data_IF_077990908066
#
_entry.id   IF_077990908066
#
_cell.length_a   1.000
_cell.length_b   1.000
_cell.length_c   1.000
_cell.angle_alpha   90.00
_cell.angle_beta   90.00
_cell.angle_gamma   90.00
#
_symmetry.space_group_name_H-M   'P 1'
#
loop_
_entity.id
_entity.type
_entity.pdbx_description
1 polymer ?
#
# COMPACT_ATOMS: atom_id res chain seq x y z
N UNK A 1 8.47 -6.72 4.97
CA UNK A 1 7.85 -6.07 6.36
C UNK A 1 6.88 -6.55 7.27
N UNK A 2 6.85 -6.65 8.52
CA UNK A 2 5.75 -7.48 9.49
C UNK A 2 4.49 -6.54 8.37
N UNK A 3 3.04 -7.53 8.78
CA UNK A 3 1.90 -6.80 8.40
C UNK A 3 1.72 -5.42 8.79
N UNK A 4 0.71 -4.30 9.20
CA UNK A 4 0.03 -3.34 9.37
C UNK A 4 -0.71 -3.86 10.26
N UNK A 5 -1.23 -3.79 11.54
CA UNK A 5 -2.04 -3.96 12.50
C UNK A 5 -2.78 -2.79 12.92
N UNK A 6 -3.86 -2.83 12.68
CA UNK A 6 -4.37 -1.19 13.13
C UNK A 6 -6.06 -1.93 13.63
N UNK A 7 -6.23 -0.97 14.82
CA UNK A 7 -8.02 -0.91 15.57
C UNK A 7 -8.20 -0.17 14.77
N UNK A 8 -9.51 -1.16 14.48
CA UNK A 8 -10.60 0.29 13.34
C UNK A 8 -12.19 -0.67 13.86
N UNK A 9 -13.19 0.28 14.67
CA UNK A 9 -14.40 -0.16 14.51
C UNK A 9 -15.15 -0.46 13.60
N UNK A 10 -15.94 -1.71 13.90
CA UNK A 10 -16.29 -2.25 12.52
C UNK A 10 -17.62 -1.46 11.13
N UNK A 11 -17.79 -0.36 12.06
CA UNK A 11 -18.52 0.69 11.44
C UNK A 11 -17.66 1.44 10.22
N UNK A 12 -16.38 2.22 10.55
CA UNK A 12 -15.90 2.55 10.06
C UNK A 12 -15.15 1.58 8.91
N UNK A 13 -14.79 0.45 9.13
CA UNK A 13 -14.46 -0.66 8.67
C UNK A 13 -15.21 -0.75 7.34
N UNK A 14 -16.63 -0.93 7.30
CA UNK A 14 -17.68 -1.44 6.58
C UNK A 14 -18.04 -0.16 5.63
N UNK A 15 -17.67 0.90 6.01
CA UNK A 15 -17.37 2.17 5.31
C UNK A 15 -16.52 2.14 4.15
N UNK A 16 -15.06 1.37 4.92
CA UNK A 16 -13.77 1.18 3.70
C UNK A 16 -14.08 -0.01 2.94
N UNK A 17 -15.09 -0.78 3.15
CA UNK A 17 -15.53 -1.97 2.33
C UNK A 17 -16.33 -1.67 1.12
N UNK A 18 -17.16 -0.71 1.47
CA UNK A 18 -18.03 0.14 0.10
C UNK A 18 -17.43 1.02 -0.70
N UNK A 19 -16.45 1.44 -0.06
CA UNK A 19 -15.29 2.44 -0.89
C UNK A 19 -14.57 1.98 -2.07
N UNK A 20 -14.16 0.57 -1.35
CA UNK A 20 -13.19 -0.02 -2.35
C UNK A 20 -13.70 -1.18 -3.20
N UNK A 21 -14.84 -1.41 -2.90
CA UNK A 21 -15.96 -1.84 -3.41
C UNK A 21 -16.58 -1.25 -4.92
N UNK A 22 -16.68 -0.07 -4.02
CA UNK A 22 -17.20 1.14 -5.48
C UNK A 22 -16.54 1.68 -6.13
N UNK A 23 -14.80 0.97 -6.14
CA UNK A 23 -13.80 1.57 -7.14
C UNK A 23 -12.95 0.61 -7.62
N UNK A 24 -13.84 -1.30 -7.69
CA UNK A 24 -13.28 -1.81 -8.30
C UNK A 24 -12.56 -3.22 -7.62
N UNK A 25 -12.27 -3.02 -6.18
CA UNK A 25 -12.76 -3.77 -5.67
C UNK A 25 -12.86 -4.96 -5.35
N UNK A 26 -12.98 -6.40 -5.00
CA UNK A 26 -13.42 -7.50 -4.46
C UNK A 26 -13.32 -8.10 -2.92
N UNK A 27 -14.86 -8.36 -2.40
CA UNK A 27 -14.66 -8.56 -0.78
C UNK A 27 -15.12 -10.10 -0.64
N UNK A 28 -14.51 -10.90 0.11
CA UNK A 28 -14.58 -12.18 0.41
C UNK A 28 -15.00 -12.22 1.73
N UNK A 29 -16.33 -12.49 2.33
CA UNK A 29 -16.47 -12.67 3.63
C UNK A 29 -16.48 -14.11 4.28
N UNK A 30 -15.63 -14.29 5.62
CA UNK A 30 -15.91 -15.30 5.96
C UNK A 30 -16.53 -15.49 7.60
N UNK A 31 -17.28 -16.39 8.32
CA UNK A 31 -17.77 -15.94 9.69
C UNK A 31 -17.13 -14.96 10.69
N UNK A 32 -16.11 -15.26 10.55
CA UNK A 32 -14.91 -14.47 11.37
C UNK A 32 -14.13 -12.85 10.97
N UNK A 33 -13.85 -13.01 9.60
CA UNK A 33 -13.06 -12.47 9.06
C UNK A 33 -13.89 -11.85 7.52
N UNK A 34 -13.18 -10.84 6.94
CA UNK A 34 -14.08 -10.03 5.40
C UNK A 34 -12.15 -9.66 5.34
N UNK A 35 -12.11 -9.77 4.04
CA UNK A 35 -10.97 -9.65 3.35
C UNK A 35 -11.40 -8.96 2.19
N UNK A 36 -10.73 -7.67 1.56
CA UNK A 36 -11.14 -6.72 0.85
C UNK A 36 -9.71 -6.69 0.02
N UNK A 37 -9.79 -7.31 -1.48
CA UNK A 37 -8.81 -6.99 -2.39
C UNK A 37 -8.78 -6.19 -3.40
N UNK A 38 -7.75 -5.37 -3.64
CA UNK A 38 -7.28 -4.67 -4.83
C UNK A 38 -6.81 -4.80 -6.06
N UNK A 39 -6.82 -5.44 -6.71
CA UNK A 39 -6.04 -6.17 -7.62
C UNK A 39 -5.96 -4.53 -8.88
N UNK A 40 -6.69 -3.83 -8.97
CA UNK A 40 -6.00 -2.79 -10.07
C UNK A 40 -5.53 -1.24 -9.39
N UNK A 41 -4.47 -0.81 -10.18
CA UNK A 41 -3.55 0.20 -9.68
C UNK A 41 -4.74 1.29 -10.04
N UNK A 42 -5.52 1.54 -10.93
CA UNK A 42 -6.67 2.54 -11.19
C UNK A 42 -7.37 2.54 -9.80
N UNK A 43 -7.95 1.30 -9.68
CA UNK A 43 -8.86 1.17 -8.46
C UNK A 43 -7.86 1.66 -7.08
N UNK A 44 -6.91 1.25 -6.94
CA UNK A 44 -5.97 1.62 -5.55
C UNK A 44 -5.78 3.65 -5.68
N UNK A 45 -5.35 3.79 -7.19
CA UNK A 45 -5.16 4.79 -7.35
C UNK A 45 -6.39 6.15 -7.07
N UNK A 46 -7.56 5.25 -7.40
CA UNK A 46 -8.34 5.96 -6.76
C UNK A 46 -9.02 6.66 -5.43
N UNK A 47 -9.28 5.08 -4.72
CA UNK A 47 -9.50 4.49 -3.22
C UNK A 47 -8.00 5.63 -2.37
N UNK A 48 -6.81 5.49 -2.68
CA UNK A 48 -5.98 6.75 -2.07
C UNK A 48 -5.34 7.61 -2.89
N UNK A 49 -6.07 8.19 -4.26
CA UNK A 49 -6.60 9.51 -4.60
C UNK A 49 -5.75 10.70 -3.35
N UNK A 50 -4.83 11.51 -3.58
CA UNK A 50 -4.59 12.83 -2.79
C UNK A 50 -5.04 13.70 -2.81
N UNK A 51 -6.10 14.03 -3.82
CA UNK A 51 -7.44 14.74 -3.17
C UNK A 51 -8.32 14.38 -1.65
N UNK A 52 -8.32 13.15 -2.34
CA UNK A 52 -8.77 12.80 -0.47
C UNK A 52 -7.89 12.93 0.53
N UNK A 53 -6.88 12.73 1.06
CA UNK A 53 -5.71 12.92 1.45
C UNK A 53 -4.73 13.98 1.75
N UNK A 54 -5.17 15.34 1.59
CA UNK A 54 -4.29 16.51 1.74
C UNK A 54 -3.63 17.10 0.50
N UNK A 55 -3.54 15.88 -0.51
CA UNK A 55 -2.13 15.75 -1.79
C UNK A 55 -1.29 15.36 -1.67
N UNK A 56 -1.24 14.52 -0.41
CA UNK A 56 -0.33 13.50 -0.47
C UNK A 56 -0.72 12.41 -0.96
N UNK A 57 0.25 11.60 -1.51
CA UNK A 57 0.33 10.16 -2.64
C UNK A 57 0.84 8.90 -1.54
N UNK A 58 -0.28 8.30 -1.05
CA UNK A 58 0.38 7.29 -0.39
C UNK A 58 1.01 6.12 -1.01
N UNK A 59 0.49 6.23 -2.36
CA UNK A 59 1.28 4.82 -2.97
C UNK A 59 2.78 5.09 -3.73
N UNK A 60 3.02 6.24 -3.32
CA UNK A 60 4.71 6.74 -3.75
C UNK A 60 5.31 7.18 -2.87
N UNK A 61 6.37 7.00 -2.43
CA UNK A 61 6.93 8.51 -1.42
C UNK A 61 8.69 8.00 -2.09
N UNK A 62 9.12 9.14 -1.86
CA UNK A 62 10.28 9.47 -2.31
C UNK A 62 11.65 9.13 -0.91
N UNK A 63 12.54 8.71 -1.21
CA UNK A 63 13.15 8.49 -0.52
C UNK A 63 14.63 9.64 -0.12
N UNK A 64 15.24 9.39 1.16
CA UNK A 64 16.33 10.09 1.61
C UNK A 64 17.27 9.95 2.19
N UNK A 65 18.25 9.81 2.26
CA UNK A 65 19.29 9.30 3.69
C UNK A 65 20.10 10.58 4.25
N UNK A 66 20.02 10.37 5.24
CA UNK A 66 20.72 11.46 6.00
C UNK A 66 21.81 11.29 6.09
N UNK A 67 22.86 12.60 5.42
CA UNK A 67 24.17 12.73 5.58
C UNK A 67 24.83 13.50 6.55
N UNK A 68 25.97 13.97 6.74
CA UNK A 68 26.79 14.48 7.91
C UNK A 68 28.00 15.23 6.29
N UNK A 69 27.32 16.60 6.15
CA UNK A 69 28.07 17.37 5.26
C UNK A 69 28.81 18.15 6.31
N UNK A 70 30.43 18.99 6.60
CA UNK A 70 30.53 20.10 7.03
C UNK A 70 29.54 20.42 8.38
N UNK A 71 29.68 19.45 9.25
CA UNK A 71 28.99 19.33 10.44
C UNK A 71 27.12 19.65 10.70
N UNK A 72 26.66 19.66 9.29
CA UNK A 72 25.34 19.82 8.98
C UNK A 72 25.02 18.64 8.59
N UNK A 73 23.54 18.07 8.88
CA UNK A 73 22.86 17.03 8.75
C UNK A 73 22.16 17.42 7.22
N UNK A 74 22.60 17.30 5.97
CA UNK A 74 21.50 17.18 4.68
C UNK A 74 20.92 15.71 4.51
N UNK A 75 19.44 15.95 3.48
CA UNK A 75 19.04 14.63 3.00
C UNK A 75 19.13 15.06 1.67
N UNK A 76 20.09 13.50 1.60
CA UNK A 76 20.16 13.15 0.24
C UNK A 76 19.22 12.50 -0.51
N UNK A 77 19.00 12.95 -1.94
CA UNK A 77 17.51 11.31 -2.39
C UNK A 77 18.24 10.24 -2.65
N UNK A 78 17.68 8.86 -1.97
CA UNK A 78 18.23 8.24 -2.17
C UNK A 78 17.62 7.25 -3.54
N UNK A 79 16.53 7.45 -3.45
CA UNK A 79 14.92 6.73 -4.65
C UNK A 79 14.33 6.66 -4.49
N UNK A 80 13.14 6.12 -4.78
CA UNK A 80 11.56 5.67 -4.27
C UNK A 80 11.31 4.56 -3.92
N UNK A 81 10.33 4.61 -3.30
CA UNK A 81 9.00 3.65 -3.41
C UNK A 81 8.15 3.50 -3.91
N UNK A 82 7.42 2.20 -4.15
CA UNK A 82 5.66 2.43 -5.01
C UNK A 82 5.43 1.04 -4.29
N UNK A 83 4.28 1.36 -3.66
CA UNK A 83 3.12 0.24 -3.47
C UNK A 83 2.87 -0.53 -5.19
N UNK A 84 3.15 -1.66 -5.15
CA UNK A 84 2.61 -2.38 -6.35
C UNK A 84 1.23 -2.91 -5.98
N UNK A 85 0.05 -2.56 -7.40
CA UNK A 85 -0.73 -3.37 -7.01
C UNK A 85 -1.19 -3.97 -8.54
N UNK A 86 -1.50 -5.20 -8.81
CA UNK A 86 -1.64 -6.23 -9.77
C UNK A 86 -2.60 -7.47 -8.62
N UNK A 87 -2.48 -8.39 -9.81
CA UNK A 87 -3.68 -9.48 -9.90
C UNK A 87 -2.17 -10.45 -8.95
N UNK A 88 -1.34 -10.66 -9.04
CA UNK A 88 -0.43 -11.13 -8.31
C UNK A 88 0.20 -10.59 -7.12
N UNK A 89 -0.11 -9.00 -7.21
CA UNK A 89 0.18 -8.38 -5.63
C UNK A 89 -0.80 -7.39 -5.65
N UNK A 90 -2.00 -7.84 -4.83
CA UNK A 90 -3.24 -7.28 -4.81
C UNK A 90 -2.61 -6.52 -3.44
N UNK A 91 -3.22 -5.41 -3.31
CA UNK A 91 -3.41 -4.67 -1.64
C UNK A 91 -4.50 -5.70 -0.74
N UNK A 92 -4.61 -5.64 0.31
CA UNK A 92 -5.48 -7.05 0.54
C UNK A 92 -5.94 -5.88 2.21
N UNK A 93 -7.04 -6.06 2.78
CA UNK A 93 -7.68 -5.23 3.70
C UNK A 93 -8.07 -7.01 4.23
N UNK A 94 -7.82 -7.44 5.51
CA UNK A 94 -7.91 -8.74 5.95
C UNK A 94 -8.12 -8.25 7.54
N UNK A 95 -9.77 -8.39 7.69
CA UNK A 95 -10.31 -8.00 9.04
C UNK A 95 -10.86 -8.52 9.38
N UNK A 96 -10.21 -8.75 10.82
CA UNK A 96 -11.03 -9.64 11.95
C UNK A 96 -11.98 -8.98 12.99
N UNK A 97 -13.30 -9.54 12.61
CA UNK A 97 -14.39 -9.00 13.31
C UNK A 97 -14.54 -9.35 14.46
N UNK A 98 -13.99 -10.42 15.16
CA UNK A 98 -14.17 -10.59 16.29
C UNK A 98 -13.42 -9.64 17.36
N UNK A 99 -12.09 -9.31 16.90
CA UNK A 99 -11.06 -8.44 17.52
C UNK A 99 -10.90 -6.39 17.14
N UNK A 100 -12.01 -6.43 16.13
CA UNK A 100 -12.17 -5.26 15.01
C UNK A 100 -10.55 -4.83 14.60
N UNK A 101 -9.55 -5.61 14.21
CA UNK A 101 -8.34 -5.61 14.16
C UNK A 101 -8.00 -5.87 12.19
N UNK A 102 -7.72 -4.93 12.08
CA UNK A 102 -7.47 -4.58 10.36
C UNK A 102 -6.15 -4.90 10.10
N UNK A 103 -5.64 -6.07 9.15
CA UNK A 103 -4.19 -6.29 8.96
C UNK A 103 -4.16 -5.79 7.31
N UNK A 104 -3.55 -4.30 7.03
CA UNK A 104 -2.75 -4.25 5.61
C UNK A 104 -1.90 -5.19 5.13
N UNK A 105 -2.05 -5.33 4.11
CA UNK A 105 -0.62 -6.70 3.08
C UNK A 105 -0.53 -5.61 2.21
N UNK A 106 0.17 -5.43 1.55
CA UNK A 106 0.96 -4.91 0.25
C UNK A 106 2.24 -4.79 0.00
N UNK A 107 2.67 -4.78 -1.42
CA UNK A 107 4.04 -4.89 -1.62
C UNK A 107 4.67 -3.87 -1.84
N UNK A 108 5.45 -3.54 -2.07
CA UNK A 108 6.65 -1.93 -1.91
C UNK A 108 8.04 -2.71 -3.00
N UNK A 109 7.53 -2.18 -3.79
CA UNK A 109 8.84 -2.10 -5.26
C UNK A 109 9.81 -0.47 -4.45
N UNK A 110 10.87 -0.75 -4.14
CA UNK A 110 12.30 0.59 -4.36
C UNK A 110 12.55 0.20 -5.43
N UNK A 111 12.99 1.40 -5.81
CA UNK A 111 14.24 1.90 -7.06
C UNK A 111 15.23 2.95 -6.56
N UNK A 112 16.57 2.65 -6.78
CA UNK A 112 17.61 3.73 -6.10
C UNK A 112 17.55 4.66 -6.86
N UNK A 113 18.29 6.27 -7.27
CA UNK A 113 18.47 6.73 -7.88
C UNK A 113 18.66 7.14 -9.04
N UNK A 114 19.15 6.21 -9.48
CA UNK A 114 19.00 5.46 -10.81
C UNK A 114 17.73 5.70 -11.79
N UNK A 115 16.81 4.97 -10.63
CA UNK A 115 15.27 4.47 -11.46
C UNK A 115 15.67 2.54 -11.65
N UNK A 116 16.65 1.82 -10.84
CA UNK A 116 16.56 0.48 -10.62
C UNK A 116 15.97 -0.08 -9.80
N UNK A 117 15.74 -1.20 -9.92
CA UNK A 117 14.69 -2.36 -9.49
C UNK A 117 15.43 -2.62 -8.25
N UNK A 118 15.04 -2.22 -6.67
CA UNK A 118 15.91 -2.82 -5.89
C UNK A 118 15.93 -4.61 -5.36
N UNK A 119 14.19 -4.97 -6.03
CA UNK A 119 13.80 -6.47 -5.71
C UNK A 119 13.39 -6.72 -6.79
N UNK A 120 14.64 -7.62 -6.98
CA UNK A 120 14.01 -8.49 -8.94
C UNK A 120 13.26 -9.72 -8.50
N UNK A 121 12.81 -10.26 -7.37
CA UNK A 121 11.92 -11.14 -7.57
C UNK A 121 10.73 -10.55 -7.48
N UNK A 122 10.49 -9.06 -6.77
CA UNK A 122 9.02 -8.46 -6.69
C UNK A 122 8.85 -7.65 -8.43
N UNK A 123 9.71 -7.79 -8.98
CA UNK A 123 10.16 -6.72 -10.59
C UNK A 123 9.36 -8.07 -11.30
N UNK A 124 10.04 -9.40 -11.35
CA UNK A 124 9.60 -10.40 -11.86
C UNK A 124 8.58 -11.17 -11.41
N UNK A 125 8.09 -10.93 -10.62
CA UNK A 125 6.57 -11.40 -10.59
C UNK A 125 5.16 -10.09 -10.85
N UNK A 126 5.88 -8.79 -10.99
CA UNK A 126 4.81 -7.83 -11.55
C UNK A 126 4.88 -7.62 -13.04
N UNK A 127 6.29 -8.42 -13.52
CA UNK A 127 6.25 -9.03 -15.21
C UNK A 127 5.31 -10.15 -16.13
N UNK A 128 4.51 -10.75 -15.07
CA UNK A 128 4.04 -11.70 -15.12
C UNK A 128 2.60 -11.54 -15.22
N UNK A 129 1.97 -10.54 -14.78
CA UNK A 129 0.77 -9.58 -14.60
C UNK A 129 -0.32 -9.19 -15.93
#
# INVERSE_FOLDING_TARGET
MPPVKLFVPYAMFRHLCNVAVGYGGSMKSSKTTLAVNIESFEAASKIFSPVGFGGQNYLKKRLFDKMRVNSRTILQYSGRASVVVGKSTPVIFDYNMKQEKLTLIFYVQRYDKADFCLDLRLQALMNKD
#
